data_IF_223614904150
#
_entry.id   IF_223614904150
#
_cell.length_a   1.000
_cell.length_b   1.000
_cell.length_c   1.000
_cell.angle_alpha   90.00
_cell.angle_beta   90.00
_cell.angle_gamma   90.00
#
_symmetry.space_group_name_H-M   'P 1'
#
loop_
_entity.id
_entity.type
_entity.pdbx_description
1 polymer ?
#
# COMPACT_ATOMS: atom_id res chain seq x y z
N UNK A 1 48.34 41.00 18.65
CA UNK A 1 47.37 41.54 18.64
C UNK A 1 46.98 41.58 20.27
N UNK A 2 46.12 42.65 20.39
CA UNK A 2 46.10 42.70 21.60
C UNK A 2 44.90 42.11 21.69
N UNK A 3 44.97 40.83 23.14
CA UNK A 3 43.69 40.14 23.46
C UNK A 3 42.80 41.31 24.25
N UNK A 4 41.88 41.19 23.67
CA UNK A 4 40.56 41.75 24.37
C UNK A 4 40.32 41.36 25.90
N UNK A 5 40.48 43.10 26.92
CA UNK A 5 40.72 42.96 27.97
C UNK A 5 41.46 41.69 28.83
N UNK A 6 42.84 42.29 28.91
CA UNK A 6 43.66 41.34 29.16
C UNK A 6 43.56 40.81 30.91
N UNK A 7 42.88 41.51 31.06
CA UNK A 7 42.27 41.00 32.76
C UNK A 7 41.03 40.10 32.75
N UNK A 8 40.75 39.45 31.80
CA UNK A 8 39.26 38.13 31.93
C UNK A 8 40.02 37.27 30.76
N UNK A 9 40.33 35.51 31.55
CA UNK A 9 40.50 34.98 30.67
C UNK A 9 39.37 34.13 29.96
N UNK A 10 38.34 34.74 29.98
CA UNK A 10 37.14 34.56 28.72
C UNK A 10 36.85 34.82 27.73
N UNK A 11 37.90 36.30 27.90
CA UNK A 11 37.54 37.12 26.54
C UNK A 11 38.78 36.89 26.18
N UNK A 12 38.64 36.54 24.94
CA UNK A 12 39.94 36.42 23.69
C UNK A 12 40.37 35.83 22.51
N UNK A 13 40.79 36.16 21.60
CA UNK A 13 40.70 35.51 20.11
C UNK A 13 40.61 34.22 20.64
N UNK A 14 39.53 33.45 19.82
CA UNK A 14 38.90 32.42 19.84
C UNK A 14 38.52 31.48 20.86
N UNK A 15 38.11 32.62 21.90
CA UNK A 15 36.66 32.29 22.54
C UNK A 15 35.24 31.79 22.67
N UNK A 16 34.73 30.89 22.61
CA UNK A 16 33.41 30.61 22.45
C UNK A 16 32.44 32.21 22.52
N UNK A 17 31.80 32.94 21.55
CA UNK A 17 31.04 33.97 22.02
C UNK A 17 29.63 33.84 22.75
N UNK A 18 29.21 34.27 23.77
CA UNK A 18 28.13 34.55 24.43
C UNK A 18 27.40 34.95 24.08
N UNK A 19 25.67 35.27 23.49
CA UNK A 19 25.36 35.86 22.60
C UNK A 19 24.75 37.20 24.03
N UNK A 20 24.67 38.40 23.34
CA UNK A 20 23.87 39.91 23.93
C UNK A 20 24.15 39.97 25.55
N UNK A 21 25.74 39.36 25.77
CA UNK A 21 26.16 39.78 26.80
C UNK A 21 26.96 40.87 27.31
N UNK A 22 26.57 41.78 26.30
CA UNK A 22 27.12 43.39 26.07
C UNK A 22 29.17 43.10 25.93
N UNK A 23 29.43 41.49 25.94
CA UNK A 23 31.14 41.76 25.78
C UNK A 23 31.26 40.63 23.92
N UNK A 24 31.83 41.51 23.25
CA UNK A 24 32.66 40.97 22.20
C UNK A 24 34.01 39.66 23.31
N UNK A 25 33.21 38.43 23.37
CA UNK A 25 34.16 37.48 23.39
C UNK A 25 35.15 36.85 22.94
N UNK A 26 35.20 37.21 21.87
CA UNK A 26 35.88 36.48 20.90
C UNK A 26 36.63 36.98 20.11
N UNK A 27 36.56 38.02 20.26
CA UNK A 27 37.40 39.31 19.70
C UNK A 27 37.47 39.74 18.31
N UNK A 28 36.26 39.32 17.78
CA UNK A 28 36.45 39.23 16.06
C UNK A 28 35.76 40.62 15.89
N UNK A 29 36.70 41.38 15.23
CA UNK A 29 35.60 42.77 14.99
C UNK A 29 34.67 43.33 13.89
N UNK A 30 34.53 41.80 13.06
CA UNK A 30 34.04 41.44 12.10
C UNK A 30 32.26 40.87 12.81
N UNK A 31 32.52 40.57 14.19
CA UNK A 31 31.60 39.58 14.67
C UNK A 31 30.98 40.13 16.20
N UNK A 32 30.72 41.45 16.38
CA UNK A 32 30.74 42.43 17.88
C UNK A 32 29.65 41.80 18.22
N UNK A 33 29.66 41.35 19.69
CA UNK A 33 28.18 41.26 20.25
C UNK A 33 27.14 42.03 20.30
N UNK A 34 27.26 43.24 19.88
CA UNK A 34 26.02 44.32 19.31
C UNK A 34 25.40 43.88 18.36
N UNK A 35 26.63 43.59 17.27
CA UNK A 35 25.66 43.06 15.97
C UNK A 35 25.33 41.20 15.70
N UNK A 36 26.56 40.64 16.29
CA UNK A 36 26.35 38.98 15.71
C UNK A 36 24.92 38.32 15.62
N UNK A 37 24.18 38.73 16.99
CA UNK A 37 22.89 38.26 17.02
C UNK A 37 21.37 39.02 16.63
N UNK A 38 22.23 40.00 15.96
CA UNK A 38 20.62 41.12 15.53
C UNK A 38 20.04 40.66 14.22
N UNK A 39 20.55 39.69 13.36
CA UNK A 39 20.00 38.95 11.95
C UNK A 39 18.75 37.67 12.93
N UNK A 40 17.51 38.27 11.98
CA UNK A 40 16.23 37.69 12.51
C UNK A 40 15.98 36.82 11.16
N UNK A 41 16.34 35.93 10.16
CA UNK A 41 16.24 36.25 8.90
C UNK A 41 14.80 35.56 8.37
N UNK A 42 14.10 34.73 9.12
CA UNK A 42 12.43 34.80 8.83
C UNK A 42 11.20 35.69 9.73
N UNK A 43 12.04 36.48 10.60
CA UNK A 43 11.41 37.60 11.58
C UNK A 43 10.65 36.57 12.37
N UNK A 44 10.78 35.62 12.99
CA UNK A 44 10.15 34.60 14.15
C UNK A 44 10.29 35.45 16.01
N UNK A 45 11.33 36.50 16.02
CA UNK A 45 12.02 36.65 17.17
C UNK A 45 12.78 36.30 17.70
N UNK A 46 13.57 35.30 17.23
CA UNK A 46 14.92 34.53 17.93
C UNK A 46 15.65 35.00 16.28
N UNK A 47 16.57 35.67 17.20
CA UNK A 47 17.71 35.73 16.04
C UNK A 47 18.15 34.53 15.29
N UNK A 48 19.11 34.40 14.46
CA UNK A 48 19.76 33.47 13.57
C UNK A 48 20.63 32.65 14.48
N UNK A 49 21.25 33.44 15.17
CA UNK A 49 22.17 32.86 15.84
C UNK A 49 21.97 32.00 17.36
N UNK A 50 20.86 32.16 17.33
CA UNK A 50 20.08 31.14 18.77
C UNK A 50 18.88 30.50 17.85
N UNK A 51 18.79 30.60 16.72
CA UNK A 51 17.62 29.60 15.97
C UNK A 51 18.10 28.75 15.25
N UNK A 52 17.65 27.39 15.86
CA UNK A 52 18.16 26.05 15.14
C UNK A 52 17.58 25.71 13.76
N UNK A 53 16.28 26.92 13.02
CA UNK A 53 15.82 27.05 11.97
C UNK A 53 15.97 28.33 11.77
N UNK A 54 16.77 29.07 11.51
CA UNK A 54 16.86 30.48 11.08
C UNK A 54 16.13 30.87 9.71
N UNK A 55 15.55 29.71 9.11
CA UNK A 55 14.88 30.44 7.97
C UNK A 55 13.38 29.48 8.05
N UNK A 56 12.62 29.12 8.79
CA UNK A 56 11.27 28.41 9.56
C UNK A 56 10.75 29.20 10.72
N UNK A 57 10.19 30.41 10.00
CA UNK A 57 9.41 31.07 11.35
C UNK A 57 8.23 30.66 12.30
N UNK A 58 7.94 29.30 12.02
CA UNK A 58 7.35 28.68 12.56
C UNK A 58 8.57 27.56 13.75
N UNK A 59 9.36 27.43 14.25
CA UNK A 59 10.29 26.96 14.92
C UNK A 59 11.71 27.66 14.82
N UNK A 60 11.86 27.39 15.86
CA UNK A 60 13.44 27.64 16.23
C UNK A 60 14.59 26.71 16.80
N UNK A 61 13.65 25.30 16.62
CA UNK A 61 14.21 24.14 17.14
C UNK A 61 14.22 23.59 15.58
N UNK A 62 14.60 22.77 14.93
CA UNK A 62 14.58 21.45 14.00
C UNK A 62 13.23 20.71 14.65
N UNK A 63 13.39 19.92 15.75
CA UNK A 63 12.46 18.97 15.85
C UNK A 63 12.47 17.70 15.16
N UNK A 64 11.63 16.83 15.09
CA UNK A 64 11.73 15.61 14.66
C UNK A 64 12.26 15.61 12.88
N UNK A 65 11.16 15.93 12.77
CA UNK A 65 10.70 16.43 10.85
C UNK A 65 12.11 17.78 10.67
N UNK A 66 12.97 18.28 11.25
CA UNK A 66 13.84 19.44 10.67
C UNK A 66 13.22 20.46 10.67
N UNK A 67 13.68 21.81 10.04
CA UNK A 67 13.19 23.03 9.54
C UNK A 67 12.25 22.87 8.47
N UNK A 68 11.19 23.89 8.57
CA UNK A 68 10.14 23.57 7.13
C UNK A 68 9.68 22.45 7.26
N UNK A 69 9.56 22.12 8.10
CA UNK A 69 8.16 20.77 8.25
C UNK A 69 8.06 20.22 9.65
N UNK A 70 6.20 20.58 9.65
CA UNK A 70 5.73 20.58 11.18
C UNK A 70 6.59 19.01 11.77
N UNK A 71 6.42 18.93 12.94
CA UNK A 71 6.34 18.05 13.00
C UNK A 71 4.83 17.39 14.30
N UNK A 72 3.66 17.09 13.18
CA UNK A 72 2.73 16.25 13.08
C UNK A 72 2.66 14.95 13.95
N UNK A 73 2.22 14.81 14.29
CA UNK A 73 2.33 13.09 14.86
C UNK A 73 -0.16 12.99 14.92
N UNK A 74 -0.41 12.22 14.08
CA UNK A 74 -1.85 11.70 13.48
C UNK A 74 -2.29 11.40 14.54
N UNK A 75 -1.94 9.70 14.27
CA UNK A 75 -2.01 8.91 15.05
C UNK A 75 -1.77 8.75 16.76
N UNK A 76 -0.68 9.74 17.15
CA UNK A 76 -0.47 10.19 18.65
C UNK A 76 0.19 8.75 19.08
N UNK A 77 1.41 8.00 17.86
CA UNK A 77 2.02 7.11 18.86
C UNK A 77 3.37 7.43 19.28
N UNK A 78 3.87 8.89 19.37
CA UNK A 78 5.03 9.35 19.57
C UNK A 78 6.49 9.57 18.36
N UNK A 79 5.64 8.98 17.17
CA UNK A 79 6.29 9.29 16.00
C UNK A 79 5.63 10.27 14.97
N UNK A 80 6.45 11.09 14.46
CA UNK A 80 5.89 12.26 13.77
C UNK A 80 5.44 11.64 12.71
N UNK A 81 4.62 12.22 11.66
CA UNK A 81 4.28 11.87 9.84
C UNK A 81 5.19 11.80 9.16
N UNK A 82 6.42 12.60 9.35
CA UNK A 82 7.68 12.40 8.43
C UNK A 82 8.44 11.46 8.43
N UNK A 83 8.34 11.06 9.71
CA UNK A 83 9.03 9.31 10.00
C UNK A 83 8.73 8.47 10.75
N UNK A 84 7.39 8.40 10.34
CA UNK A 84 6.42 7.43 10.58
C UNK A 84 5.91 6.86 9.74
N UNK A 85 6.46 5.23 9.20
CA UNK A 85 5.96 3.94 8.44
C UNK A 85 4.70 4.20 8.09
N UNK A 86 3.87 4.35 9.34
CA UNK A 86 2.15 4.07 9.57
C UNK A 86 1.40 5.54 10.00
N UNK A 87 1.54 6.43 9.49
CA UNK A 87 1.34 7.62 9.31
C UNK A 87 -0.37 8.04 10.12
N UNK A 88 -1.08 7.18 10.04
CA UNK A 88 -2.74 7.26 10.64
C UNK A 88 -2.64 6.05 11.81
N UNK A 89 -2.44 4.78 12.12
CA UNK A 89 -2.22 3.91 12.88
C UNK A 89 -0.41 3.39 13.66
N UNK A 90 -0.78 3.16 14.80
CA UNK A 90 0.55 2.97 16.10
C UNK A 90 1.47 2.11 15.11
N UNK A 91 2.53 2.64 14.61
CA UNK A 91 3.65 2.22 14.10
C UNK A 91 4.64 1.34 15.11
N UNK A 92 4.06 1.20 16.82
CA UNK A 92 4.73 0.27 17.40
C UNK A 92 3.55 -0.64 18.13
N UNK A 93 3.17 -1.01 17.56
CA UNK A 93 2.25 -2.11 17.70
C UNK A 93 2.28 -3.49 16.21
N UNK A 94 2.75 -4.23 16.74
CA UNK A 94 3.52 -5.79 16.04
C UNK A 94 2.75 -6.64 16.81
N UNK A 95 1.33 -7.60 16.28
CA UNK A 95 0.83 -8.11 17.00
C UNK A 95 1.60 -9.55 17.18
N UNK A 96 2.42 -10.06 16.44
CA UNK A 96 2.94 -11.11 16.51
C UNK A 96 4.38 -11.29 15.93
N UNK A 97 5.11 -10.00 16.58
CA UNK A 97 6.37 -9.42 17.20
C UNK A 97 7.53 -9.89 15.87
N UNK A 98 6.68 -10.03 14.84
CA UNK A 98 7.93 -10.25 13.50
C UNK A 98 8.96 -8.65 12.80
N UNK A 99 8.58 -7.59 13.89
CA UNK A 99 9.32 -6.78 13.05
C UNK A 99 8.74 -5.87 11.97
N UNK A 100 7.68 -6.06 11.85
CA UNK A 100 6.68 -5.31 10.57
C UNK A 100 5.53 -4.89 11.22
N UNK A 101 5.23 -3.87 11.19
CA UNK A 101 4.21 -2.88 12.12
C UNK A 101 3.02 -3.54 11.10
N UNK A 102 1.86 -3.84 12.09
CA UNK A 102 0.92 -4.40 11.65
C UNK A 102 0.20 -3.57 10.30
N UNK A 103 -0.30 -2.16 10.53
CA UNK A 103 -0.54 -1.21 9.58
C UNK A 103 0.02 -1.83 8.56
N UNK A 104 1.30 -2.25 7.68
CA UNK A 104 2.01 -2.59 6.68
C UNK A 104 2.53 -4.10 6.89
N UNK A 105 2.13 -4.89 7.99
CA UNK A 105 1.96 -6.20 7.85
C UNK A 105 0.75 -6.77 7.20
N UNK A 106 0.90 -7.65 5.87
CA UNK A 106 0.05 -9.07 5.76
C UNK A 106 -0.40 -9.70 6.20
N UNK A 107 0.33 -10.28 7.39
CA UNK A 107 0.16 -11.17 7.94
C UNK A 107 0.03 -11.53 9.24
N UNK A 108 -0.68 -10.61 9.74
CA UNK A 108 -1.18 -9.75 11.13
C UNK A 108 -1.23 -11.52 12.23
N UNK A 109 -0.43 -11.83 13.21
CA UNK A 109 -0.61 -12.69 13.98
C UNK A 109 -0.55 -14.10 13.78
N UNK A 110 -0.36 -14.10 12.64
CA UNK A 110 -0.14 -15.82 12.05
C UNK A 110 0.51 -16.68 12.46
N UNK A 111 0.34 -17.79 12.25
CA UNK A 111 1.27 -18.81 12.31
C UNK A 111 1.86 -19.69 11.04
N UNK A 112 2.55 -20.81 11.95
CA UNK A 112 3.17 -21.87 10.85
C UNK A 112 2.77 -22.97 11.19
N UNK A 113 1.42 -23.48 10.89
CA UNK A 113 0.29 -24.32 11.21
C UNK A 113 0.96 -25.80 11.41
N UNK A 114 1.99 -26.01 10.31
CA UNK A 114 2.49 -26.84 9.81
C UNK A 114 3.91 -27.38 10.09
N UNK A 115 4.68 -26.34 10.36
CA UNK A 115 5.87 -26.08 11.04
C UNK A 115 7.32 -26.25 9.78
N UNK A 116 6.83 -25.65 8.54
CA UNK A 116 8.24 -26.11 7.02
C UNK A 116 8.57 -24.66 7.13
N UNK A 117 8.36 -23.71 7.72
CA UNK A 117 9.11 -21.88 7.74
C UNK A 117 8.23 -21.06 7.20
N UNK A 118 7.52 -21.04 6.38
CA UNK A 118 6.66 -20.52 5.95
C UNK A 118 5.16 -20.14 7.05
N UNK A 119 4.70 -18.83 6.80
CA UNK A 119 3.62 -18.02 7.68
C UNK A 119 2.78 -18.92 6.99
N UNK A 120 1.52 -19.52 7.35
CA UNK A 120 0.30 -19.56 7.10
C UNK A 120 -0.31 -18.79 5.88
N UNK A 121 -0.50 -17.42 5.96
CA UNK A 121 -0.76 -16.48 4.84
C UNK A 121 0.00 -16.14 3.46
N UNK A 122 1.18 -16.74 3.81
CA UNK A 122 2.04 -17.04 2.47
C UNK A 122 2.63 -18.84 2.29
N UNK A 123 1.89 -19.28 2.78
CA UNK A 123 2.20 -20.59 2.71
C UNK A 123 0.57 -21.10 1.99
N UNK A 124 1.10 -21.70 0.59
CA UNK A 124 -0.27 -22.37 -0.36
C UNK A 124 -0.27 -23.31 -0.36
N UNK A 125 -0.28 -24.07 1.33
CA UNK A 125 -0.40 -25.56 1.81
C UNK A 125 -0.16 -25.88 3.29
N UNK A 126 -1.19 -24.61 3.99
CA UNK A 126 -0.94 -24.23 5.21
C UNK A 126 -0.89 -25.12 6.36
N UNK A 127 -1.30 -26.51 6.15
CA UNK A 127 -1.63 -27.74 6.89
C UNK A 127 -0.84 -28.73 6.78
N UNK A 128 0.56 -28.92 5.86
CA UNK A 128 1.11 -29.61 4.72
C UNK A 128 2.67 -29.25 5.08
N UNK A 129 3.49 -29.30 6.01
CA UNK A 129 4.75 -29.38 5.82
C UNK A 129 5.80 -29.46 4.40
N UNK A 130 5.13 -30.45 3.69
CA UNK A 130 5.55 -31.08 2.94
C UNK A 130 5.28 -30.53 1.22
N UNK A 131 4.50 -29.45 1.34
CA UNK A 131 3.91 -28.76 0.24
C UNK A 131 3.29 -29.41 -0.59
N UNK A 132 2.68 -30.57 -0.02
CA UNK A 132 2.02 -32.02 -1.06
C UNK A 132 0.92 -31.55 -1.78
N UNK A 133 -0.11 -30.69 -1.20
CA UNK A 133 -1.00 -29.75 -1.95
C UNK A 133 -0.42 -29.17 -3.11
N UNK A 134 1.15 -28.76 -3.30
CA UNK A 134 1.64 -28.71 -4.50
C UNK A 134 2.11 -30.16 -5.32
N UNK A 135 2.03 -31.00 -4.64
CA UNK A 135 2.51 -32.02 -5.54
C UNK A 135 1.98 -32.44 -7.07
N UNK A 136 2.88 -31.40 -7.90
CA UNK A 136 2.53 -31.67 -9.11
C UNK A 136 2.79 -33.60 -9.97
N UNK A 137 1.64 -33.46 -9.50
CA UNK A 137 1.40 -35.35 -9.79
C UNK A 137 1.76 -35.48 -11.58
N UNK A 138 2.18 -34.55 -12.29
CA UNK A 138 1.52 -34.58 -14.02
C UNK A 138 3.14 -34.64 -13.78
N UNK A 139 3.68 -34.90 -15.75
CA UNK A 139 4.79 -35.27 -16.52
C UNK A 139 5.82 -33.79 -16.49
N UNK A 140 7.12 -34.04 -16.16
CA UNK A 140 8.22 -32.65 -16.79
C UNK A 140 7.75 -32.01 -17.59
N UNK A 141 7.48 -30.73 -17.27
CA UNK A 141 6.98 -29.68 -18.08
C UNK A 141 5.72 -29.61 -17.89
N UNK A 142 4.84 -30.20 -17.45
CA UNK A 142 3.50 -29.67 -16.84
C UNK A 142 3.23 -29.49 -16.05
N UNK A 143 2.07 -28.70 -15.58
CA UNK A 143 1.55 -27.90 -13.96
C UNK A 143 0.40 -28.42 -13.80
N UNK A 144 -0.03 -28.91 -12.48
CA UNK A 144 -1.05 -29.16 -12.22
C UNK A 144 -2.19 -27.92 -11.50
N UNK A 145 -3.10 -28.15 -12.60
CA UNK A 145 -4.51 -27.26 -12.21
C UNK A 145 -5.74 -27.48 -11.80
N UNK A 146 -6.42 -26.98 -10.82
CA UNK A 146 -8.00 -27.28 -10.61
C UNK A 146 -8.40 -26.73 -11.50
N UNK A 147 -9.52 -27.27 -12.41
CA UNK A 147 -10.29 -27.09 -13.39
C UNK A 147 -11.89 -26.92 -13.24
N UNK A 148 -12.25 -25.94 -13.29
CA UNK A 148 -13.92 -25.55 -12.63
C UNK A 148 -14.43 -25.56 -13.84
N UNK A 149 -15.78 -27.05 -13.94
CA UNK A 149 -16.43 -27.21 -14.82
C UNK A 149 -17.28 -26.59 -14.50
N UNK A 150 -18.28 -26.04 -15.63
CA UNK A 150 -19.25 -25.30 -15.66
C UNK A 150 -20.73 -25.72 -14.90
N UNK A 151 -20.46 -27.11 -14.45
CA UNK A 151 -21.89 -28.11 -13.76
C UNK A 151 -21.37 -27.24 -12.05
N UNK A 152 -19.90 -26.77 -11.35
CA UNK A 152 -19.65 -26.62 -10.63
C UNK A 152 -19.06 -27.83 -9.23
N UNK A 153 -18.47 -28.52 -10.50
CA UNK A 153 -17.20 -29.95 -10.10
C UNK A 153 -16.25 -29.25 -10.59
N UNK A 154 -14.98 -29.48 -9.56
CA UNK A 154 -13.53 -29.20 -9.95
C UNK A 154 -13.12 -30.33 -10.46
N UNK A 155 -11.85 -30.74 -11.35
CA UNK A 155 -10.87 -31.15 -11.92
C UNK A 155 -9.72 -31.46 -12.26
N UNK A 156 -8.94 -32.38 -11.18
CA UNK A 156 -7.26 -32.04 -11.62
C UNK A 156 -7.01 -32.36 -13.38
N UNK A 157 -6.21 -31.39 -13.73
CA UNK A 157 -5.83 -31.72 -14.42
C UNK A 157 -4.14 -31.18 -14.98
N UNK A 158 -3.62 -31.47 -15.81
CA UNK A 158 -2.04 -31.47 -15.95
C UNK A 158 -1.69 -30.85 -17.73
N UNK A 159 -2.07 -29.07 -17.18
CA UNK A 159 -1.83 -28.33 -18.58
C UNK A 159 -0.22 -27.52 -18.68
N UNK A 160 0.16 -27.72 -20.22
CA UNK A 160 1.41 -27.55 -20.43
C UNK A 160 1.97 -25.72 -19.77
N UNK A 161 2.85 -25.49 -19.74
CA UNK A 161 3.30 -23.91 -19.15
C UNK A 161 2.53 -23.10 -20.14
N UNK A 162 2.82 -22.99 -21.52
CA UNK A 162 1.71 -22.98 -22.83
C UNK A 162 0.40 -22.44 -23.31
N UNK A 163 -0.09 -23.36 -21.82
CA UNK A 163 -1.85 -23.62 -22.38
C UNK A 163 -2.28 -23.31 -20.48
N UNK A 164 -0.87 -22.97 -19.36
CA UNK A 164 -1.91 -22.50 -18.49
C UNK A 164 -2.18 -20.92 -18.27
N UNK A 165 -1.69 -20.23 -18.63
CA UNK A 165 -2.22 -18.77 -18.93
C UNK A 165 -3.93 -18.51 -19.20
N UNK A 166 -4.00 -19.29 -20.30
CA UNK A 166 -5.44 -19.61 -21.12
C UNK A 166 -6.45 -20.17 -19.63
N UNK A 167 -5.99 -21.34 -18.91
CA UNK A 167 -6.82 -21.92 -17.70
C UNK A 167 -6.83 -20.93 -16.81
N UNK A 168 -5.76 -20.35 -15.82
CA UNK A 168 -6.06 -19.42 -15.41
C UNK A 168 -6.77 -18.32 -15.45
N UNK A 169 -7.02 -17.55 -17.22
CA UNK A 169 -8.05 -16.79 -17.27
C UNK A 169 -9.21 -17.11 -17.35
N UNK A 170 -9.39 -18.53 -17.56
CA UNK A 170 -10.99 -19.34 -17.88
C UNK A 170 -11.65 -19.74 -16.68
N UNK A 171 -10.24 -19.36 -15.00
CA UNK A 171 -10.50 -19.17 -13.75
C UNK A 171 -10.50 -20.83 -13.08
N UNK A 172 -9.30 -21.25 -13.89
CA UNK A 172 -8.67 -22.34 -12.86
C UNK A 172 -8.11 -22.01 -11.81
N UNK A 173 -7.22 -22.59 -11.02
CA UNK A 173 -6.39 -22.11 -10.10
C UNK A 173 -5.11 -23.40 -10.33
N UNK A 174 -4.43 -23.03 -9.49
CA UNK A 174 -2.48 -23.65 -9.14
C UNK A 174 -3.22 -24.60 -8.62
N UNK A 175 -2.60 -26.18 -8.66
CA UNK A 175 -2.44 -27.00 -7.60
C UNK A 175 -3.40 -27.76 -8.07
N UNK A 176 -3.76 -28.57 -7.02
CA UNK A 176 -4.85 -29.86 -7.07
C UNK A 176 -6.22 -29.08 -6.40
N UNK A 177 -7.53 -29.75 -6.29
CA UNK A 177 -8.56 -29.66 -6.21
C UNK A 177 -8.80 -29.37 -4.25
N UNK A 178 -8.61 -30.13 -3.59
CA UNK A 178 -8.83 -29.78 -2.13
C UNK A 178 -8.02 -28.55 -1.31
N UNK A 179 -7.46 -27.81 -1.90
CA UNK A 179 -7.25 -26.44 -0.68
C UNK A 179 -8.04 -25.04 -1.35
N UNK A 180 -9.37 -25.23 -1.64
CA UNK A 180 -10.42 -24.22 -1.72
C UNK A 180 -11.07 -23.64 -0.69
N UNK A 181 -10.42 -23.56 0.59
CA UNK A 181 -11.43 -23.21 1.77
C UNK A 181 -10.44 -21.80 2.02
N UNK A 182 -10.28 -21.14 1.19
CA UNK A 182 -9.92 -19.58 1.10
C UNK A 182 -11.58 -18.57 1.32
N UNK A 183 -11.74 -18.66 2.93
CA UNK A 183 -12.80 -17.57 3.45
C UNK A 183 -13.15 -16.22 2.31
N UNK A 184 -14.45 -16.36 1.44
CA UNK A 184 -14.90 -15.57 0.79
C UNK A 184 -14.90 -13.89 2.09
N UNK A 185 -13.88 -13.52 1.65
CA UNK A 185 -14.52 -11.81 2.44
C UNK A 185 -14.04 -10.76 1.71
N UNK A 186 -13.44 -10.96 0.29
CA UNK A 186 -13.88 -10.25 -0.62
C UNK A 186 -13.76 -10.27 -1.82
N UNK A 187 -14.34 -9.04 -2.78
CA UNK A 187 -14.57 -9.42 -4.23
C UNK A 187 -13.14 -9.43 -5.48
N UNK A 188 -12.23 -10.06 -4.52
CA UNK A 188 -10.89 -10.14 -5.31
C UNK A 188 -11.14 -11.06 -6.51
N UNK A 189 -11.93 -12.10 -6.03
CA UNK A 189 -11.61 -13.12 -7.21
C UNK A 189 -12.98 -12.96 -8.11
N UNK A 190 -12.95 -11.92 -8.87
CA UNK A 190 -13.79 -11.63 -10.11
C UNK A 190 -13.45 -12.37 -11.31
N UNK A 191 -14.03 -13.16 -12.28
CA UNK A 191 -13.27 -13.41 -13.68
C UNK A 191 -14.59 -12.99 -14.73
N UNK A 192 -14.13 -12.75 -15.74
CA UNK A 192 -15.08 -12.34 -16.99
C UNK A 192 -14.68 -12.86 -18.02
N UNK A 193 -15.71 -13.62 -18.46
CA UNK A 193 -15.79 -14.64 -19.87
C UNK A 193 -17.11 -14.62 -20.61
N UNK A 194 -17.18 -14.50 -22.11
CA UNK A 194 -15.46 -14.42 -22.84
C UNK A 194 -14.67 -13.01 -22.65
N UNK A 195 -13.53 -13.17 -22.90
CA UNK A 195 -12.76 -11.99 -22.56
C UNK A 195 -11.65 -11.96 -24.08
N UNK A 196 -11.42 -11.35 -24.85
CA UNK A 196 -12.50 -10.78 -25.37
C UNK A 196 -14.21 -10.80 -25.64
N UNK A 197 -14.61 -10.21 -25.63
CA UNK A 197 -16.16 -10.31 -25.74
C UNK A 197 -16.65 -9.49 -27.00
N UNK A 198 -17.73 -9.63 -27.27
CA UNK A 198 -18.61 -9.08 -28.19
C UNK A 198 -20.15 -8.23 -28.04
N UNK A 199 -19.81 -7.86 -26.38
CA UNK A 199 -20.64 -7.58 -25.76
C UNK A 199 -21.86 -8.52 -25.29
N UNK A 200 -21.48 -9.90 -25.03
CA UNK A 200 -22.25 -10.77 -24.23
C UNK A 200 -20.60 -11.67 -23.05
N UNK A 201 -21.11 -11.35 -21.93
CA UNK A 201 -20.17 -11.84 -20.93
C UNK A 201 -21.05 -11.92 -19.94
N UNK A 202 -20.27 -13.28 -19.41
CA UNK A 202 -20.58 -13.79 -17.89
C UNK A 202 -19.59 -13.14 -16.73
N UNK A 203 -20.00 -12.37 -15.87
CA UNK A 203 -19.25 -12.24 -14.25
C UNK A 203 -19.50 -13.30 -13.52
N UNK A 204 -18.22 -14.19 -13.04
CA UNK A 204 -18.18 -15.14 -12.10
C UNK A 204 -17.40 -14.66 -10.93
N UNK A 205 -17.70 -14.80 -9.73
CA UNK A 205 -17.20 -14.51 -8.44
C UNK A 205 -17.06 -15.85 -7.76
N UNK A 206 -15.61 -15.97 -7.71
CA UNK A 206 -15.59 -17.82 -6.92
C UNK A 206 -15.33 -18.26 -5.82
N UNK A 207 -15.03 -16.97 -4.49
CA UNK A 207 -15.43 -17.34 -3.59
C UNK A 207 -16.29 -16.05 -2.94
N UNK A 208 -17.79 -16.27 -2.72
CA UNK A 208 -19.01 -15.80 -3.26
C UNK A 208 -19.13 -14.64 -1.76
N UNK A 209 -19.29 -13.31 -2.30
CA UNK A 209 -19.50 -12.52 -0.81
C UNK A 209 -20.50 -13.15 0.15
N UNK A 210 -19.61 -13.02 1.14
CA UNK A 210 -20.59 -12.95 2.27
C UNK A 210 -21.45 -11.82 2.85
N UNK A 211 -22.66 -11.70 3.04
CA UNK A 211 -23.92 -10.82 3.22
C UNK A 211 -24.17 -9.67 2.22
N UNK A 212 -24.32 -10.16 0.89
CA UNK A 212 -24.20 -8.93 -0.18
C UNK A 212 -25.66 -9.76 -0.37
N UNK A 213 -26.80 -8.57 -0.84
CA UNK A 213 -28.10 -8.92 -1.55
C UNK A 213 -27.86 -8.38 -3.11
N UNK A 214 -27.35 -7.22 -3.24
CA UNK A 214 -27.31 -6.40 -4.87
C UNK A 214 -25.79 -5.69 -4.79
N UNK A 215 -25.47 -6.38 -5.94
CA UNK A 215 -24.07 -6.10 -6.78
C UNK A 215 -24.47 -4.38 -7.77
N UNK A 216 -23.41 -3.39 -7.75
CA UNK A 216 -23.57 -2.64 -9.21
C UNK A 216 -22.64 -3.28 -9.90
N UNK A 217 -23.20 -3.27 -11.10
CA UNK A 217 -22.33 -3.31 -11.86
C UNK A 217 -21.59 -1.81 -13.21
N UNK A 218 -20.82 -1.39 -13.26
CA UNK A 218 -20.68 -0.31 -13.86
C UNK A 218 -19.44 -0.75 -14.89
N UNK A 219 -19.53 0.09 -16.37
CA UNK A 219 -18.81 -0.23 -17.25
C UNK A 219 -18.47 1.40 -17.79
N UNK A 220 -16.86 1.66 -18.11
CA UNK A 220 -16.63 2.64 -18.12
C UNK A 220 -15.67 2.47 -19.65
N UNK A 221 -15.84 3.36 -20.43
CA UNK A 221 -14.62 3.20 -21.24
C UNK A 221 -12.76 4.08 -20.95
N UNK A 222 -12.12 4.36 -21.38
CA UNK A 222 -10.73 4.73 -21.24
C UNK A 222 -10.28 5.73 -20.91
N UNK A 223 -11.49 6.54 -21.34
CA UNK A 223 -12.20 8.18 -20.42
C UNK A 223 -12.35 8.37 -18.82
N UNK A 224 -12.68 7.15 -18.63
CA UNK A 224 -13.49 6.61 -17.39
C UNK A 224 -14.64 7.31 -17.35
N UNK A 225 -15.42 7.06 -18.64
CA UNK A 225 -16.95 7.49 -19.05
C UNK A 225 -17.96 6.38 -18.72
N UNK A 226 -19.15 6.38 -17.87
CA UNK A 226 -19.74 5.11 -18.22
C UNK A 226 -20.91 5.30 -18.76
N UNK A 227 -20.66 3.94 -19.64
CA UNK A 227 -21.33 3.70 -20.95
C UNK A 227 -22.61 2.86 -20.39
N UNK A 228 -22.65 2.13 -19.45
CA UNK A 228 -23.44 0.92 -18.98
C UNK A 228 -23.24 0.81 -17.33
N UNK A 229 -24.46 0.85 -16.58
CA UNK A 229 -24.34 0.55 -14.94
C UNK A 229 -25.92 0.20 -15.02
N UNK A 230 -25.54 -0.94 -13.94
CA UNK A 230 -27.04 -1.82 -13.52
C UNK A 230 -26.61 -2.48 -12.70
N UNK A 231 -27.91 -2.46 -11.70
CA UNK A 231 -27.82 -3.32 -9.89
C UNK A 231 -28.45 -4.66 -10.30
N UNK A 232 -27.47 -5.62 -10.02
CA UNK A 232 -28.09 -6.97 -9.78
C UNK A 232 -27.84 -7.84 -8.50
N UNK A 233 -29.39 -8.43 -8.50
CA UNK A 233 -29.40 -9.44 -7.28
C UNK A 233 -27.93 -10.61 -7.43
N UNK A 234 -27.59 -10.52 -5.88
CA UNK A 234 -26.35 -11.55 -5.68
C UNK A 234 -26.35 -12.74 -6.46
N UNK A 235 -25.42 -13.04 -7.46
CA UNK A 235 -24.89 -14.25 -7.52
C UNK A 235 -23.80 -14.82 -8.26
N UNK A 236 -23.41 -15.54 -7.71
CA UNK A 236 -22.04 -16.30 -8.27
C UNK A 236 -21.47 -16.34 -9.73
N UNK A 237 -22.81 -16.15 -10.49
CA UNK A 237 -23.14 -16.44 -11.57
C UNK A 237 -24.07 -14.57 -12.35
N UNK A 238 -23.36 -14.16 -13.09
CA UNK A 238 -24.22 -13.14 -13.25
C UNK A 238 -23.92 -12.98 -15.49
N UNK A 239 -24.74 -12.72 -16.14
CA UNK A 239 -24.86 -13.18 -17.65
C UNK A 239 -25.59 -11.48 -18.20
N UNK A 240 -24.49 -10.88 -18.42
CA UNK A 240 -24.43 -9.53 -19.05
C UNK A 240 -24.51 -9.60 -20.55
N UNK A 241 -25.93 -9.31 -21.38
CA UNK A 241 -25.72 -8.43 -22.72
C UNK A 241 -26.06 -7.02 -22.94
N UNK A 242 -25.00 -7.00 -23.36
CA UNK A 242 -24.48 -5.12 -23.46
C UNK A 242 -24.14 -4.74 -24.99
N UNK A 243 -24.37 -5.79 -25.87
CA UNK A 243 -23.62 -5.73 -27.21
C UNK A 243 -24.63 -4.39 -27.77
N UNK A 244 -25.51 -3.81 -27.61
CA UNK A 244 -26.05 -2.67 -27.96
C UNK A 244 -25.47 -1.32 -27.18
N UNK A 245 -25.16 -1.94 -26.57
CA UNK A 245 -24.88 -0.55 -25.58
C UNK A 245 -23.30 -0.34 -25.71
N UNK A 246 -22.57 -0.94 -25.98
CA UNK A 246 -21.09 -0.92 -26.44
C UNK A 246 -20.50 -0.19 -28.26
N UNK A 247 -21.23 0.58 -28.16
CA UNK A 247 -21.05 1.57 -29.64
C UNK A 247 -19.64 0.72 -30.44
N UNK A 248 -18.03 1.02 -29.48
CA UNK A 248 -17.15 1.13 -30.40
C UNK A 248 -16.66 -0.45 -29.74
N UNK A 249 -15.35 -0.88 -30.53
CA UNK A 249 -14.35 -1.69 -30.36
C UNK A 249 -13.24 -1.15 -29.59
N UNK A 250 -13.01 -2.05 -28.60
CA UNK A 250 -11.71 -1.41 -27.63
C UNK A 250 -11.23 -1.90 -26.28
N UNK A 251 -10.73 -1.21 -25.44
CA UNK A 251 -10.53 -1.38 -24.25
C UNK A 251 -11.97 -1.06 -22.99
N UNK A 252 -12.26 -1.65 -22.70
CA UNK A 252 -13.03 -1.05 -21.57
C UNK A 252 -13.08 -1.44 -19.93
N UNK A 253 -13.61 -1.34 -18.88
CA UNK A 253 -13.08 -1.27 -17.69
C UNK A 253 -14.74 -1.43 -17.01
N UNK A 254 -14.45 -2.74 -16.29
CA UNK A 254 -15.90 -3.47 -15.65
C UNK A 254 -15.32 -2.92 -14.37
N UNK A 255 -16.68 -2.31 -13.23
CA UNK A 255 -16.31 -1.92 -12.02
C UNK A 255 -17.73 -2.73 -11.04
N UNK A 256 -17.08 -3.88 -10.54
CA UNK A 256 -18.26 -4.70 -9.35
C UNK A 256 -18.04 -3.67 -8.06
N UNK A 257 -19.45 -3.72 -7.60
CA UNK A 257 -19.36 -3.05 -6.26
C UNK A 257 -20.69 -3.52 -5.14
N UNK A 258 -19.94 -4.08 -4.10
CA UNK A 258 -21.06 -4.65 -3.53
C UNK A 258 -21.62 -3.32 -2.28
N UNK A 259 -21.29 -2.02 -2.24
CA UNK A 259 -21.42 -1.18 -1.72
C UNK A 259 -20.37 -0.56 -0.48
N UNK A 260 -19.40 -1.65 -0.04
CA UNK A 260 -18.29 -1.37 0.68
C UNK A 260 -17.23 -1.55 0.11
N UNK A 261 -16.65 -2.49 -0.97
CA UNK A 261 -15.88 -2.66 -1.62
C UNK A 261 -16.01 -3.01 -3.04
N UNK A 262 -15.03 -2.25 -3.83
CA UNK A 262 -15.32 -2.43 -5.40
C UNK A 262 -14.12 -3.53 -6.24
N UNK A 263 -13.94 -3.86 -6.94
CA UNK A 263 -13.14 -4.74 -7.95
C UNK A 263 -13.29 -4.22 -9.06
N UNK A 264 -12.11 -3.89 -10.38
CA UNK A 264 -12.21 -3.86 -11.61
C UNK A 264 -11.11 -4.61 -12.30
N UNK A 265 -11.95 -5.14 -13.58
CA UNK A 265 -11.38 -5.76 -14.51
C UNK A 265 -11.31 -5.00 -15.93
N UNK A 266 -10.73 -5.45 -16.81
CA UNK A 266 -10.09 -5.26 -18.04
C UNK A 266 -11.25 -6.59 -19.07
N UNK A 267 -11.90 -5.40 -20.14
CA UNK A 267 -12.59 -5.99 -21.20
C UNK A 267 -12.56 -5.37 -22.59
N UNK A 268 -12.25 -6.84 -23.25
CA UNK A 268 -11.81 -6.19 -24.61
C UNK A 268 -13.08 -6.56 -25.07
N UNK A 269 -13.99 -5.40 -26.31
CA UNK A 269 -14.81 -5.79 -27.18
C UNK A 269 -14.32 -5.63 -28.21
N UNK A 270 -14.80 -6.64 -28.90
CA UNK A 270 -14.54 -6.84 -30.91
C UNK A 270 -15.85 -6.96 -31.23
N UNK A 271 -16.00 -6.48 -32.10
CA UNK A 271 -17.79 -6.92 -33.27
C UNK A 271 -17.28 -7.86 -34.11
#
# INVERSE_FOLDING_TARGET
>A
VEDCDDTNPNVNPGATEIPNNGIDDDCNPDTPDTNDCALDSDNDGTPDCLDGCPNDRKKIEPGKCGCGVVDRDRDNDGVADCNDVCNREDDTIDVDADGIPDCIDPCIGDQDSDGDGVLDCYDPCPNDPNNACNSNTCSAGEVLICHNKNNGTSVELCVRENQLQRHLDHGDTLGGCNTQTKQANSLEDVVIYPNPTTGKFSVVLKNGVAHVNTLTITIKNTFGIAVYQCKQSYSTHIELDIKDRLKEEGLYFIFITDGNSSVSKKIIVTK
#
